data_IF_301179275118
#
_entry.id   IF_301179275118
#
_cell.length_a   1.000
_cell.length_b   1.000
_cell.length_c   1.000
_cell.angle_alpha   90.00
_cell.angle_beta   90.00
_cell.angle_gamma   90.00
#
_symmetry.space_group_name_H-M   'P 1'
#
loop_
_entity.id
_entity.type
_entity.pdbx_description
1 polymer ?
#
# COMPACT_ATOMS: atom_id res chain seq x y z
N UNK A 1 5.28 2.14 14.82
CA UNK A 1 4.08 3.27 14.41
C UNK A 1 2.80 2.61 15.10
N UNK A 2 2.75 1.03 15.05
CA UNK A 2 1.99 0.74 15.04
C UNK A 2 1.20 0.40 16.69
N UNK A 3 1.97 0.27 17.09
CA UNK A 3 2.07 0.52 18.82
C UNK A 3 2.06 1.43 19.44
N UNK A 4 2.53 2.81 18.58
CA UNK A 4 2.18 3.74 19.14
C UNK A 4 0.80 4.54 18.71
N UNK A 5 0.33 4.27 17.73
CA UNK A 5 -0.79 4.40 17.44
C UNK A 5 -2.01 3.80 18.26
N UNK A 6 -1.64 2.36 18.60
CA UNK A 6 -2.70 1.53 19.55
C UNK A 6 -2.52 2.37 21.29
N UNK A 7 -1.77 2.73 21.27
CA UNK A 7 -1.20 3.11 22.32
C UNK A 7 -1.60 4.68 22.35
N UNK A 8 -2.56 5.64 21.31
CA UNK A 8 -3.02 6.37 20.97
C UNK A 8 -2.53 7.56 21.42
N UNK A 9 -0.98 7.69 21.04
CA UNK A 9 0.07 8.64 20.91
C UNK A 9 -0.45 10.02 20.23
N UNK A 10 -0.83 9.48 18.55
CA UNK A 10 -1.05 10.64 17.85
C UNK A 10 -2.94 10.84 18.02
N UNK A 11 -3.50 10.62 19.36
CA UNK A 11 -5.29 10.33 19.39
C UNK A 11 -5.72 9.49 18.37
N UNK A 12 -6.82 9.96 17.82
CA UNK A 12 -7.27 8.71 16.48
C UNK A 12 -7.20 9.05 15.26
N UNK A 13 -6.64 7.91 14.35
CA UNK A 13 -6.35 8.14 13.25
C UNK A 13 -7.38 8.93 12.66
N UNK A 14 -6.91 9.36 11.21
CA UNK A 14 -8.09 10.23 10.30
C UNK A 14 -7.48 10.05 9.34
N UNK A 15 -6.22 10.22 8.78
CA UNK A 15 -5.54 9.69 7.52
C UNK A 15 -4.65 9.41 7.41
N UNK A 16 -4.39 8.61 6.51
CA UNK A 16 -2.88 8.03 6.12
C UNK A 16 -2.35 8.02 4.62
N UNK A 17 -1.20 8.63 4.02
CA UNK A 17 -0.97 9.03 2.63
C UNK A 17 0.38 8.88 2.65
N UNK A 18 0.55 8.09 1.46
CA UNK A 18 1.72 7.31 1.11
C UNK A 18 2.08 7.44 -0.27
N UNK A 19 3.30 7.53 -0.70
CA UNK A 19 3.29 8.04 -2.61
C UNK A 19 3.80 6.70 -2.68
N UNK A 20 4.28 6.25 -4.02
CA UNK A 20 4.34 4.94 -4.41
C UNK A 20 5.26 5.29 -5.81
N UNK A 21 6.54 4.66 -5.89
CA UNK A 21 7.56 4.91 -7.04
C UNK A 21 7.34 3.68 -7.96
N UNK A 22 6.36 3.37 -9.34
CA UNK A 22 6.26 2.08 -9.94
C UNK A 22 5.10 1.19 -9.68
N UNK A 23 3.92 1.70 -10.82
CA UNK A 23 2.61 0.86 -10.71
C UNK A 23 2.05 0.48 -9.68
N UNK A 24 0.75 0.72 -9.52
CA UNK A 24 -0.38 0.35 -7.72
C UNK A 24 0.08 -1.44 -8.40
N UNK A 25 0.46 -1.95 -8.88
CA UNK A 25 0.04 -3.69 -8.44
C UNK A 25 1.79 -3.98 -8.06
N UNK A 26 2.75 -3.29 -7.98
CA UNK A 26 4.11 -3.25 -7.60
C UNK A 26 4.44 -2.85 -6.80
N UNK A 27 4.28 -1.34 -6.48
CA UNK A 27 5.04 -1.05 -5.00
C UNK A 27 3.83 -0.58 -4.65
N UNK A 28 2.89 -0.52 -4.89
CA UNK A 28 1.13 0.06 -4.05
C UNK A 28 1.02 -0.90 -3.06
N UNK A 29 1.09 -2.13 -3.63
CA UNK A 29 0.54 -3.13 -2.56
C UNK A 29 1.74 -3.34 -1.25
N UNK A 30 2.34 -2.53 -0.76
CA UNK A 30 3.48 -2.51 0.55
C UNK A 30 3.24 -1.29 0.60
N UNK A 31 2.89 -0.08 0.18
CA UNK A 31 2.20 1.19 1.22
C UNK A 31 0.65 0.93 1.54
N UNK A 32 -0.50 -0.41 0.72
CA UNK A 32 -1.58 -0.04 1.28
C UNK A 32 -1.33 -1.43 2.50
N UNK A 33 -0.33 -2.16 2.41
CA UNK A 33 -0.06 -3.22 3.38
C UNK A 33 0.24 -2.79 4.25
N UNK A 34 1.20 -1.88 4.23
CA UNK A 34 2.16 -0.62 5.28
C UNK A 34 0.39 -0.16 5.81
N UNK A 35 -0.14 0.40 5.14
CA UNK A 35 -1.17 1.12 5.88
C UNK A 35 -2.23 0.54 6.52
N UNK A 36 -2.91 -0.41 6.50
CA UNK A 36 -3.17 -1.56 6.74
C UNK A 36 -2.72 -2.40 7.94
N UNK A 37 -1.63 -2.20 7.48
CA UNK A 37 -0.47 -2.78 9.27
C UNK A 37 -0.93 -1.70 10.61
N UNK A 38 -0.56 -0.78 10.07
CA UNK A 38 -0.56 0.92 10.73
C UNK A 38 -1.80 0.75 12.00
N UNK A 39 -3.06 0.41 10.80
CA UNK A 39 -4.16 0.60 11.63
C UNK A 39 -4.53 -0.57 12.60
N UNK A 40 -3.68 -1.91 12.49
CA UNK A 40 -4.06 -2.86 13.00
C UNK A 40 -4.96 -3.65 12.22
N UNK A 41 -4.50 -3.93 10.75
CA UNK A 41 -5.32 -4.62 9.62
C UNK A 41 -6.90 -4.25 9.69
N UNK A 42 -7.31 -3.59 9.35
CA UNK A 42 -8.77 -3.28 9.11
C UNK A 42 -9.08 -3.57 7.68
N UNK A 43 -10.24 -4.26 7.01
CA UNK A 43 -10.93 -4.62 6.30
C UNK A 43 -11.49 -3.12 5.98
N UNK A 44 -10.83 -2.47 4.14
CA UNK A 44 -11.32 -1.95 3.41
C UNK A 44 -12.76 -1.53 3.48
N UNK A 45 -13.60 -0.82 3.26
CA UNK A 45 -15.06 -0.60 3.39
C UNK A 45 -15.59 0.30 1.66
N UNK A 46 -14.82 0.80 1.48
CA UNK A 46 -14.96 1.08 0.15
C UNK A 46 -12.78 1.73 -0.52
N UNK A 47 -13.45 1.82 -2.04
CA UNK A 47 -12.43 2.71 -2.70
C UNK A 47 -12.69 3.47 -4.14
N UNK A 48 -11.92 4.83 -3.45
CA UNK A 48 -12.26 5.82 -5.00
C UNK A 48 -10.68 5.46 -5.63
N UNK A 49 -10.79 6.08 -6.69
CA UNK A 49 -9.33 5.77 -7.89
C UNK A 49 -9.46 6.53 -9.13
N UNK A 50 -8.20 7.25 -9.52
CA UNK A 50 -7.81 7.91 -10.82
C UNK A 50 -6.88 7.02 -11.16
N UNK A 51 -6.60 7.04 -12.75
CA UNK A 51 -5.87 6.03 -13.51
C UNK A 51 -6.09 6.96 -14.90
N UNK A 52 -4.33 7.08 -14.84
CA UNK A 52 -4.08 7.47 -15.89
C UNK A 52 -2.82 6.52 -17.02
N UNK A 53 -3.22 6.99 -18.15
CA UNK A 53 -3.01 5.38 -19.09
C UNK A 53 -2.77 5.68 -20.63
N UNK A 54 -1.16 6.02 -20.79
CA UNK A 54 -1.24 6.79 -22.07
C UNK A 54 -0.08 6.14 -22.92
N UNK A 55 1.01 4.49 -22.10
CA UNK A 55 1.40 4.01 -22.51
C UNK A 55 0.63 2.46 -22.44
N UNK A 56 1.65 1.58 -23.30
CA UNK A 56 1.02 -0.25 -23.30
C UNK A 56 2.04 -0.55 -21.87
N UNK A 57 2.31 -0.19 -20.68
CA UNK A 57 3.34 -0.07 -19.94
C UNK A 57 2.83 -1.66 -19.30
N UNK A 58 4.18 -2.34 -19.16
CA UNK A 58 3.79 -3.67 -18.31
C UNK A 58 5.25 -3.68 -17.12
N UNK A 59 5.16 -4.83 -16.31
CA UNK A 59 5.69 -5.20 -14.80
C UNK A 59 5.60 -6.34 -14.67
N UNK A 60 6.88 -7.24 -14.77
CA UNK A 60 6.89 -8.51 -14.41
C UNK A 60 5.80 -9.26 -15.82
N UNK A 61 5.47 -8.75 -16.72
CA UNK A 61 3.98 -9.07 -17.68
C UNK A 61 3.06 -8.98 -17.14
N UNK A 62 3.10 -7.93 -16.24
CA UNK A 62 1.31 -7.66 -15.72
C UNK A 62 1.24 -6.35 -16.58
N UNK A 63 0.36 -6.15 -16.61
CA UNK A 63 0.05 -4.59 -17.98
C UNK A 63 -0.29 -3.55 -16.01
N UNK A 64 0.05 -2.38 -16.08
CA UNK A 64 -0.12 -1.32 -15.12
C UNK A 64 -0.28 -0.06 -16.01
N UNK A 65 -0.81 0.71 -15.15
CA UNK A 65 -0.89 2.17 -15.38
C UNK A 65 0.59 2.66 -15.02
N UNK A 66 0.10 4.03 -16.36
CA UNK A 66 0.99 5.05 -16.12
C UNK A 66 1.06 6.01 -14.72
N UNK A 67 0.14 6.13 -14.19
CA UNK A 67 -0.11 7.11 -13.02
C UNK A 67 -1.27 6.41 -12.19
N UNK A 68 -1.48 6.50 -11.03
CA UNK A 68 -2.91 6.06 -10.51
C UNK A 68 -2.56 6.70 -8.72
N UNK A 69 -3.96 7.31 -8.41
CA UNK A 69 -4.28 7.98 -7.38
C UNK A 69 -5.78 7.36 -6.93
N UNK A 70 -5.19 7.05 -5.61
CA UNK A 70 -6.61 6.26 -4.36
C UNK A 70 -7.08 6.69 -3.57
N UNK A 71 -8.25 6.71 -2.72
CA UNK A 71 -8.45 7.04 -1.64
C UNK A 71 -9.12 5.70 -1.19
N UNK A 72 -8.86 5.38 -0.07
CA UNK A 72 -9.27 4.01 0.48
C UNK A 72 -10.14 4.25 1.80
N UNK A 73 -11.26 4.35 1.57
CA UNK A 73 -11.99 4.38 3.28
C UNK A 73 -11.63 3.30 4.46
N UNK A 74 -11.51 3.38 5.00
CA UNK A 74 -11.32 2.03 6.13
C UNK A 74 -12.64 2.08 7.49
N UNK A 75 -12.77 1.03 8.39
CA UNK A 75 -13.83 1.80 9.36
C UNK A 75 -13.12 2.98 10.10
N UNK A 76 -14.60 3.88 10.67
CA UNK A 76 -14.34 4.80 12.16
C UNK A 76 -13.90 6.19 11.06
N UNK A 77 -14.36 6.20 9.58
CA UNK A 77 -13.96 7.07 8.95
C UNK A 77 -12.92 7.48 8.77
N UNK A 78 -11.40 6.51 8.78
CA UNK A 78 -10.80 6.79 8.66
C UNK A 78 -9.88 7.25 6.72
N UNK A 79 -9.25 7.31 6.43
CA UNK A 79 -8.72 7.40 5.26
C UNK A 79 -7.90 6.79 4.73
N UNK A 80 -7.36 6.26 3.76
CA UNK A 80 -6.05 6.27 2.97
C UNK A 80 -5.40 6.83 1.73
N UNK A 81 -4.85 7.56 1.83
CA UNK A 81 -4.59 8.02 0.17
C UNK A 81 -3.42 7.16 -0.04
N UNK A 82 -3.26 7.21 -1.85
CA UNK A 82 -1.81 6.16 -1.92
C UNK A 82 -1.67 7.11 -3.78
N UNK A 83 -0.76 7.32 -3.98
CA UNK A 83 -0.29 8.25 -5.39
C UNK A 83 0.75 7.56 -5.76
N UNK A 84 0.91 7.13 -7.04
CA UNK A 84 1.97 6.80 -7.93
C UNK A 84 2.62 7.99 -9.07
N UNK A 85 3.66 7.52 -9.16
CA UNK A 85 4.56 8.55 -9.95
C UNK A 85 4.33 9.65 -9.97
N UNK A 86 4.70 10.43 -8.43
CA UNK A 86 4.87 11.84 -8.44
C UNK A 86 6.62 11.80 -8.23
N UNK A 87 7.46 11.02 -8.89
CA UNK A 87 8.52 11.17 -9.28
C UNK A 87 9.49 9.81 -8.25
N UNK A 88 10.93 10.08 -8.62
CA UNK A 88 11.76 9.33 -8.30
C UNK A 88 11.77 8.76 -6.49
N UNK A 89 10.78 10.09 -5.95
CA UNK A 89 10.83 9.29 -4.15
C UNK A 89 10.41 8.02 -3.94
N UNK A 90 11.35 7.21 -4.09
CA UNK A 90 10.94 5.67 -4.24
C UNK A 90 11.15 5.20 -2.63
N UNK A 91 10.92 4.40 -2.21
CA UNK A 91 10.88 3.54 -0.64
C UNK A 91 9.10 3.58 -0.11
N UNK A 92 9.21 2.98 0.85
CA UNK A 92 8.12 2.86 1.88
C UNK A 92 7.93 3.82 2.56
N UNK A 93 6.86 4.72 2.10
CA UNK A 93 6.74 5.98 3.16
C UNK A 93 5.17 6.07 3.54
N UNK A 94 4.59 6.74 4.35
CA UNK A 94 3.25 6.86 5.20
C UNK A 94 3.51 7.98 6.33
N UNK A 95 2.38 9.23 5.70
CA UNK A 95 2.41 10.09 6.71
C UNK A 95 0.78 9.49 7.66
N UNK A 96 1.13 9.51 8.68
CA UNK A 96 -0.16 9.67 9.18
C UNK A 96 -0.63 10.87 10.27
N UNK A 97 -1.96 11.06 10.17
CA UNK A 97 -2.47 12.62 10.85
C UNK A 97 -3.61 12.08 11.36
N UNK A 98 -3.26 12.05 13.05
CA UNK A 98 -4.25 11.96 14.09
C UNK A 98 -5.19 13.07 14.45
N UNK A 99 -6.10 13.24 15.50
CA UNK A 99 -6.65 14.04 16.02
C UNK A 99 -5.85 15.03 16.96
N UNK A 100 -4.45 14.60 17.59
CA UNK A 100 -3.96 15.11 18.55
C UNK A 100 -2.40 15.14 18.10
N UNK A 101 -1.64 14.69 17.07
CA UNK A 101 -0.60 14.42 16.34
C UNK A 101 -0.63 14.03 14.91
N UNK A 102 0.69 13.53 14.93
CA UNK A 102 1.11 13.11 13.22
C UNK A 102 2.39 12.19 13.25
N UNK A 103 2.46 10.88 12.31
CA UNK A 103 3.79 10.22 12.32
C UNK A 103 4.11 10.54 10.61
N UNK A 104 5.81 10.75 10.53
CA UNK A 104 6.30 10.36 9.32
C UNK A 104 7.26 8.78 9.60
N UNK A 105 6.36 8.45 8.39
CA UNK A 105 7.35 6.64 8.25
C UNK A 105 8.07 6.53 6.90
N UNK A 106 9.08 6.08 7.00
CA UNK A 106 9.98 5.65 5.84
C UNK A 106 10.35 4.17 6.14
N UNK A 107 11.76 3.62 5.12
CA UNK A 107 12.42 2.28 5.37
C UNK A 107 13.31 2.59 6.60
N UNK A 108 13.69 3.63 6.56
CA UNK A 108 14.78 4.03 7.94
C UNK A 108 14.81 4.73 8.92
N UNK A 109 13.48 5.57 9.13
CA UNK A 109 13.00 6.14 10.24
C UNK A 109 11.89 6.46 10.49
N UNK A 110 11.18 7.02 11.14
CA UNK A 110 9.74 7.12 12.13
C UNK A 110 9.85 8.55 13.28
N UNK A 111 9.23 9.44 12.58
CA UNK A 111 9.40 11.08 13.18
C UNK A 111 7.89 10.84 13.54
N UNK A 112 7.95 11.76 14.62
CA UNK A 112 6.26 12.21 14.97
C UNK A 112 6.29 13.08 15.98
N UNK A 113 4.61 13.94 15.63
CA UNK A 113 4.62 15.01 16.45
C UNK A 113 3.66 15.25 17.59
N UNK A 114 3.35 15.35 18.85
CA UNK A 114 2.15 14.85 19.77
C UNK A 114 2.34 15.72 21.11
N UNK A 115 0.96 16.16 21.18
CA UNK A 115 0.87 17.22 22.28
C UNK A 115 1.88 17.56 23.48
N UNK A 116 2.14 18.50 23.42
CA UNK A 116 2.78 18.50 24.40
C UNK A 116 4.19 18.92 24.37
N UNK A 117 4.88 18.63 23.04
CA UNK A 117 6.18 18.45 22.67
C UNK A 117 6.67 18.81 21.57
N UNK A 118 7.95 20.39 21.91
CA UNK A 118 8.16 20.66 21.07
C UNK A 118 8.46 19.94 19.20
N UNK A 119 8.29 20.45 18.75
CA UNK A 119 8.08 20.01 16.76
C UNK A 119 8.59 18.53 16.90
N UNK A 120 9.25 18.14 16.04
CA UNK A 120 9.25 16.51 15.80
C UNK A 120 9.91 16.24 16.63
N UNK A 121 9.85 14.82 16.81
CA UNK A 121 10.45 13.99 18.08
C UNK A 121 11.44 12.76 17.16
N UNK A 122 12.73 11.98 16.47
CA UNK A 122 12.58 11.22 16.14
C UNK A 122 12.47 9.29 17.15
N UNK A 123 11.83 8.81 16.38
CA UNK A 123 11.81 7.29 17.19
C UNK A 123 13.64 6.64 17.32
N UNK A 124 14.29 6.59 18.46
CA UNK A 124 15.44 5.77 18.45
C UNK A 124 15.22 4.78 18.29
N UNK A 125 16.14 3.94 17.10
CA UNK A 125 15.72 2.69 16.74
C UNK A 125 16.78 1.90 17.85
N UNK A 126 16.36 0.51 18.48
CA UNK A 126 16.93 -0.09 19.04
C UNK A 126 17.81 -0.83 18.29
N UNK A 127 19.20 -1.56 18.83
CA UNK A 127 20.12 -2.45 18.10
C UNK A 127 19.20 -3.69 17.21
N UNK A 128 17.98 -4.25 17.99
CA UNK A 128 17.27 -5.23 17.29
C UNK A 128 16.46 -4.78 16.14
N UNK A 129 16.31 -3.75 15.98
CA UNK A 129 15.57 -2.77 15.00
C UNK A 129 16.26 -2.52 13.88
N UNK A 130 17.60 -1.99 14.39
CA UNK A 130 18.35 -1.49 13.28
C UNK A 130 19.24 -2.52 12.18
N UNK A 131 19.05 -3.81 12.47
CA UNK A 131 19.69 -5.01 11.85
C UNK A 131 18.87 -5.11 10.16
N UNK A 132 18.64 -3.91 9.66
CA UNK A 132 17.69 -4.43 8.28
C UNK A 132 17.15 -5.19 7.50
N UNK A 133 16.96 -5.26 6.35
CA UNK A 133 16.25 -6.16 5.70
C UNK A 133 16.77 -7.42 5.39
N UNK A 134 17.53 -7.84 5.49
CA UNK A 134 18.38 -8.95 5.66
C UNK A 134 17.72 -9.58 6.84
N UNK A 135 17.34 -9.29 8.33
CA UNK A 135 16.89 -9.98 9.33
C UNK A 135 15.59 -10.14 9.37
N UNK A 136 14.70 -9.42 8.57
CA UNK A 136 13.29 -9.22 8.32
C UNK A 136 12.97 -10.62 7.35
N UNK A 137 13.59 -11.19 6.56
CA UNK A 137 13.38 -12.69 6.09
C UNK A 137 13.84 -13.62 6.50
N UNK A 138 14.59 -13.39 7.67
CA UNK A 138 14.54 -14.54 8.32
C UNK A 138 13.77 -14.64 9.63
N UNK A 139 13.18 -13.11 10.06
CA UNK A 139 12.02 -13.25 11.20
C UNK A 139 10.99 -13.76 10.59
N UNK A 140 10.80 -13.72 9.48
CA UNK A 140 9.26 -14.22 9.02
C UNK A 140 9.66 -15.62 8.71
N UNK A 141 10.85 -15.89 8.09
CA UNK A 141 10.99 -17.50 8.54
C UNK A 141 10.83 -18.21 9.65
N UNK A 142 11.57 -17.40 10.37
CA UNK A 142 11.09 -17.82 11.71
C UNK A 142 9.78 -18.15 12.35
N UNK A 143 8.75 -16.93 12.08
CA UNK A 143 7.29 -16.80 12.07
C UNK A 143 6.70 -17.49 11.77
N UNK A 144 6.51 -17.95 10.12
CA UNK A 144 6.01 -19.19 9.38
C UNK A 144 6.11 -20.44 10.09
N UNK A 145 7.59 -20.89 11.37
CA UNK A 145 7.92 -22.26 11.60
C UNK A 145 7.01 -22.83 12.32
N UNK A 146 6.99 -21.18 13.61
CA UNK A 146 6.24 -21.11 14.84
C UNK A 146 4.22 -21.34 14.65
N UNK A 147 4.21 -20.69 13.17
CA UNK A 147 2.44 -21.04 12.93
C UNK A 147 2.04 -22.03 12.41
N UNK A 148 2.83 -22.39 11.63
CA UNK A 148 2.88 -24.46 11.57
C UNK A 148 2.87 -25.14 12.34
N UNK A 149 3.83 -24.68 13.60
CA UNK A 149 3.81 -25.62 14.29
C UNK A 149 2.68 -25.59 15.94
N UNK A 150 2.02 -23.89 15.52
CA UNK A 150 1.10 -23.70 16.43
C UNK A 150 1.57 -23.34 17.82
N UNK A 151 2.34 -22.53 17.56
CA UNK A 151 3.15 -21.87 19.16
C UNK A 151 2.30 -20.59 18.79
N UNK A 152 2.24 -19.87 17.94
CA UNK A 152 1.60 -18.39 17.01
C UNK A 152 0.20 -18.92 16.38
N UNK A 153 -0.49 -17.73 16.51
CA UNK A 153 -2.25 -18.18 16.87
C UNK A 153 -2.18 -17.19 15.15
N UNK A 154 -1.26 -16.39 14.56
CA UNK A 154 -1.36 -15.40 13.81
C UNK A 154 -0.31 -15.37 12.85
N UNK A 155 -0.05 -15.29 11.83
CA UNK A 155 0.96 -15.03 10.90
C UNK A 155 0.98 -14.06 9.99
N UNK A 156 2.25 -12.73 10.01
CA UNK A 156 1.69 -11.52 8.85
C UNK A 156 1.43 -11.54 7.85
N UNK A 157 2.41 -12.84 7.38
CA UNK A 157 2.26 -13.20 6.10
C UNK A 157 1.35 -14.32 5.44
N UNK A 158 -0.30 -14.78 5.96
CA UNK A 158 -0.67 -15.20 5.81
C UNK A 158 -1.56 -14.25 3.95
N UNK A 159 -1.54 -15.58 3.51
CA UNK A 159 -2.38 -15.07 2.10
C UNK A 159 -4.06 -13.98 2.51
N UNK A 160 -4.36 -13.68 3.26
CA UNK A 160 -5.91 -13.10 3.69
C UNK A 160 -5.00 -11.78 3.69
N UNK A 161 -4.32 -11.46 4.51
CA UNK A 161 -3.72 -9.54 3.93
C UNK A 161 -2.82 -9.38 2.95
N UNK A 162 -2.38 -10.09 2.03
CA UNK A 162 -1.87 -10.11 0.37
C UNK A 162 -3.48 -9.49 -0.14
N UNK A 163 -4.24 -10.64 -0.07
CA UNK A 163 -5.78 -11.04 -0.78
C UNK A 163 -6.09 -9.56 -0.24
N UNK A 164 -6.74 -8.93 1.08
CA UNK A 164 -7.07 -8.02 1.05
C UNK A 164 -6.13 -6.44 0.69
N UNK A 165 -5.00 -6.38 0.50
CA UNK A 165 -4.09 -5.29 -0.18
C UNK A 165 -4.26 -5.62 -1.92
N UNK A 166 -5.08 -6.46 -2.58
CA UNK A 166 -5.14 -6.49 -4.13
C UNK A 166 -6.15 -6.67 -4.05
N UNK A 167 -7.09 -6.54 -3.21
CA UNK A 167 -8.90 -5.70 -3.51
C UNK A 167 -8.86 -5.05 -3.46
N UNK A 168 -8.27 -4.45 -2.62
CA UNK A 168 -8.12 -2.99 -2.95
C UNK A 168 -7.50 -2.35 -4.00
N UNK A 169 -6.25 -2.86 -4.33
CA UNK A 169 -5.41 -2.23 -5.68
C UNK A 169 -6.29 -2.12 -7.13
N UNK A 170 -7.50 -3.48 -6.94
CA UNK A 170 -8.16 -3.70 -7.75
C UNK A 170 -9.60 -3.16 -7.77
N UNK A 171 -9.85 -2.81 -6.31
CA UNK A 171 -10.59 -1.84 -6.60
C UNK A 171 -10.78 -0.18 -6.99
N UNK A 172 -9.43 0.14 -6.72
CA UNK A 172 -8.69 1.57 -7.38
C UNK A 172 -9.14 1.65 -8.63
N UNK A 173 -8.34 0.59 -9.40
CA UNK A 173 -8.99 0.14 -10.87
C UNK A 173 -10.32 0.30 -11.38
N UNK A 174 -11.36 -0.26 -10.75
CA UNK A 174 -12.52 -0.34 -11.30
C UNK A 174 -12.70 0.65 -11.17
N UNK A 175 -12.83 1.68 -9.23
CA UNK A 175 -13.50 2.89 -9.42
C UNK A 175 -12.98 3.84 -10.68
N UNK A 176 -11.83 3.68 -10.84
CA UNK A 176 -11.35 4.52 -12.11
C UNK A 176 -12.20 4.38 -13.30
N UNK A 177 -12.24 2.53 -13.84
CA UNK A 177 -12.82 2.66 -14.64
C UNK A 177 -14.64 3.09 -14.99
N UNK A 178 -15.45 2.82 -13.68
CA UNK A 178 -16.32 3.30 -13.29
C UNK A 178 -16.75 4.41 -13.27
N UNK A 179 -15.49 5.46 -12.66
CA UNK A 179 -15.92 6.63 -12.60
C UNK A 179 -16.42 6.55 -11.06
N UNK A 180 -16.75 6.26 -10.26
CA UNK A 180 -17.03 6.16 -9.13
C UNK A 180 -16.65 5.42 -7.59
N UNK A 181 -17.03 6.02 -6.56
CA UNK A 181 -16.72 5.17 -5.51
C UNK A 181 -17.53 3.73 -5.50
N UNK A 182 -16.37 2.60 -5.19
CA UNK A 182 -16.17 1.01 -5.29
C UNK A 182 -17.04 0.74 -3.78
N UNK A 183 -17.59 -0.22 -3.35
CA UNK A 183 -17.78 -0.83 -2.54
C UNK A 183 -16.91 -1.99 -2.21
N UNK A 184 -16.24 -2.43 -0.74
CA UNK A 184 -16.02 -3.98 -1.18
C UNK A 184 -15.82 -4.48 -0.10
N UNK A 185 -16.12 -5.81 -0.31
CA UNK A 185 -15.30 -6.79 -0.91
C UNK A 185 -15.93 -6.55 -2.63
N UNK A 186 -14.73 -6.52 -3.62
CA UNK A 186 -14.93 -6.15 -4.88
C UNK A 186 -15.40 -7.52 -5.53
N UNK A 187 -17.17 -6.82 -6.06
CA UNK A 187 -17.92 -8.04 -6.93
C UNK A 187 -16.92 -8.05 -8.24
N UNK A 188 -16.28 -7.31 -9.17
CA UNK A 188 -15.61 -7.65 -9.89
C UNK A 188 -14.66 -8.68 -9.88
N UNK A 189 -14.34 -9.66 -11.02
CA UNK A 189 -13.95 -10.95 -10.62
C UNK A 189 -12.77 -11.40 -11.95
N UNK A 190 -12.42 -9.50 -12.70
CA UNK A 190 -11.72 -9.96 -14.11
C UNK A 190 -10.51 -8.35 -13.35
N UNK A 191 -9.97 -8.59 -13.75
CA UNK A 191 -8.63 -7.43 -13.46
C UNK A 191 -9.35 -6.01 -14.24
N UNK A 192 -9.97 -5.13 -13.38
CA UNK A 192 -10.16 -4.39 -14.41
C UNK A 192 -9.24 -3.54 -14.82
N UNK A 193 -8.26 -2.99 -15.16
CA UNK A 193 -7.80 -2.50 -15.95
C UNK A 193 -6.92 -3.30 -17.25
N UNK A 194 -7.10 -4.45 -17.05
CA UNK A 194 -7.16 -5.30 -18.05
C UNK A 194 -8.81 -5.42 -19.11
N UNK A 195 -9.18 -5.61 -18.40
CA UNK A 195 -10.86 -5.60 -19.09
C UNK A 195 -11.13 -3.92 -19.29
N UNK A 196 -10.71 -2.69 -19.06
CA UNK A 196 -10.47 -1.37 -19.35
C UNK A 196 -10.36 -1.14 -20.54
N UNK A 197 -9.00 -2.08 -20.90
CA UNK A 197 -8.47 -1.97 -21.99
C UNK A 197 -8.90 -2.95 -23.15
N UNK A 198 -9.15 -4.07 -22.84
CA UNK A 198 -9.63 -4.88 -23.79
C UNK A 198 -11.32 -4.61 -24.46
N UNK A 199 -11.88 -3.70 -23.44
CA UNK A 199 -13.06 -3.06 -24.13
C UNK A 199 -12.99 -1.60 -24.66
N UNK A 200 -11.79 -1.19 -24.44
CA UNK A 200 -11.28 -0.08 -25.34
C UNK A 200 -11.63 1.43 -24.49
N UNK A 201 -12.18 1.15 -22.98
CA UNK A 201 -12.70 2.19 -21.86
C UNK A 201 -11.26 2.96 -21.73
N UNK A 202 -9.93 2.00 -21.80
CA UNK A 202 -8.70 2.79 -21.63
C UNK A 202 -7.45 2.81 -22.81
N UNK A 203 -7.83 3.57 -23.72
CA UNK A 203 -7.20 3.69 -24.98
C UNK A 203 -5.46 4.03 -24.34
N UNK A 204 -4.65 3.33 -25.13
CA UNK A 204 -2.93 3.87 -25.03
C UNK A 204 -2.80 5.23 -26.14
N UNK A 205 -2.57 5.93 -25.51
CA UNK A 205 -1.75 7.45 -26.54
C UNK A 205 -0.31 6.81 -27.45
N UNK A 206 0.46 5.81 -26.82
CA UNK A 206 1.79 5.38 -27.52
C UNK A 206 1.80 3.79 -27.92
N UNK A 207 1.11 3.19 -28.52
CA UNK A 207 0.80 1.74 -28.57
C UNK A 207 2.17 1.04 -28.60
N UNK A 208 2.42 -0.27 -28.30
CA UNK A 208 3.56 -1.03 -28.43
C UNK A 208 3.76 -1.28 -26.94
N UNK A 209 3.89 -2.37 -26.69
CA UNK A 209 4.17 -3.35 -24.97
C UNK A 209 5.43 -2.91 -24.82
N UNK A 210 5.38 -2.28 -23.54
CA UNK A 210 6.70 -1.92 -23.00
C UNK A 210 6.95 -2.67 -21.39
N UNK A 211 7.90 -3.53 -21.18
CA UNK A 211 7.66 -4.23 -20.51
C UNK A 211 9.54 -4.12 -19.32
N UNK A 212 9.22 -3.03 -18.18
CA UNK A 212 10.27 -2.75 -17.42
C UNK A 212 11.12 -3.44 -17.10
N UNK A 213 10.64 -4.59 -16.66
CA UNK A 213 11.49 -5.44 -16.23
C UNK A 213 11.88 -7.15 -17.43
N UNK A 214 11.31 -6.99 -18.82
CA UNK A 214 11.35 -7.94 -19.55
C UNK A 214 13.20 -8.40 -19.89
N UNK A 215 13.90 -7.82 -19.41
CA UNK A 215 15.69 -8.10 -19.12
C UNK A 215 15.44 -9.52 -18.20
N UNK A 216 15.19 -9.03 -17.11
CA UNK A 216 15.38 -10.05 -15.71
C UNK A 216 14.07 -11.28 -16.31
N UNK A 217 13.91 -11.52 -16.90
CA UNK A 217 12.92 -12.75 -17.28
C UNK A 217 13.66 -13.17 -18.44
N UNK A 218 15.26 -13.26 -19.11
CA UNK A 218 15.97 -14.05 -20.28
C UNK A 218 17.15 -14.21 -19.18
N UNK A 219 16.78 -15.29 -18.73
CA UNK A 219 17.41 -15.83 -17.75
C UNK A 219 17.30 -17.72 -18.09
#
# INVERSE_FOLDING_TARGET
ARRMIAAGAIGKPRRLWSTVRQGMLNWGTHCIDFQRFALGDPQAEWVMGSVERKTDHYIFGHRVEDRCSGIIGYPDGVEGVIENELGDWGGINCSIYGTDGMMEINDNSLKFMVPGQAGWQEFEKTEKETRGYGNAFVHQAYEICRWIGGEIEEYRGEAKHGKAALEIMMGVYESARMRERVSLPLQTRVNPLDYAVETGEMPVERPGRWDERSFLVRG
#
